data_IF_215359188889
#
_entry.id   IF_215359188889
#
_cell.length_a   1.000
_cell.length_b   1.000
_cell.length_c   1.000
_cell.angle_alpha   90.00
_cell.angle_beta   90.00
_cell.angle_gamma   90.00
#
_symmetry.space_group_name_H-M   'P 1'
#
loop_
_entity.id
_entity.type
_entity.pdbx_description
1 polymer ?
#
# COMPACT_ATOMS: atom_id res chain seq x y z
N UNK A 1 -9.86 -13.52 -13.14
CA UNK A 1 -8.83 -12.16 -13.22
C UNK A 1 -9.31 -10.77 -12.98
N UNK A 2 -8.56 -10.29 -12.11
CA UNK A 2 -8.58 -8.51 -11.17
C UNK A 2 -7.83 -8.41 -11.77
N UNK A 3 -7.62 -7.20 -12.04
CA UNK A 3 -6.50 -6.19 -12.63
C UNK A 3 -6.57 -4.98 -11.38
N UNK A 4 -5.51 -5.00 -10.03
CA UNK A 4 -5.05 -3.71 -9.63
C UNK A 4 -4.33 -3.19 -9.82
N UNK A 5 -4.57 -1.42 -10.01
CA UNK A 5 -3.87 -0.56 -10.41
C UNK A 5 -2.93 0.33 -9.20
N UNK A 6 -1.94 0.58 -9.33
CA UNK A 6 -0.81 1.12 -8.50
C UNK A 6 -1.19 2.48 -8.75
N UNK A 7 -1.54 3.79 -8.01
CA UNK A 7 -1.18 4.60 -8.38
C UNK A 7 0.75 4.49 -8.21
N UNK A 8 1.67 5.75 -8.38
CA UNK A 8 3.22 5.88 -8.23
C UNK A 8 3.58 7.04 -8.23
N UNK A 9 4.55 6.82 -7.57
CA UNK A 9 5.16 8.40 -7.65
C UNK A 9 5.23 9.27 -9.19
N UNK A 10 5.15 10.53 -8.75
CA UNK A 10 5.33 11.49 -9.89
C UNK A 10 6.67 11.47 -10.45
N UNK A 11 7.80 10.58 -9.66
CA UNK A 11 9.18 10.75 -10.22
C UNK A 11 9.35 9.47 -11.07
N UNK A 12 8.27 8.30 -11.21
CA UNK A 12 8.19 7.03 -11.89
C UNK A 12 7.38 7.09 -13.15
N UNK A 13 6.36 8.02 -13.05
CA UNK A 13 4.93 8.16 -13.76
C UNK A 13 4.58 9.04 -13.93
N UNK A 14 3.77 9.72 -14.83
CA UNK A 14 2.84 10.56 -14.94
C UNK A 14 1.30 10.59 -15.01
N UNK A 15 1.02 9.16 -14.97
CA UNK A 15 -0.38 8.83 -15.26
C UNK A 15 -1.26 9.03 -14.07
N UNK A 16 -0.61 8.23 -13.09
CA UNK A 16 -1.85 7.71 -12.12
C UNK A 16 -0.57 7.84 -10.65
N UNK A 17 -0.66 9.20 -9.74
CA UNK A 17 0.32 9.38 -8.49
C UNK A 17 -0.97 9.83 -7.37
N UNK A 18 -1.82 9.83 -7.63
CA UNK A 18 -2.97 10.14 -6.02
C UNK A 18 -4.53 9.91 -6.67
N UNK A 19 -4.74 9.25 -4.89
CA UNK A 19 -5.65 8.63 -4.88
C UNK A 19 -7.25 9.54 -5.71
N UNK A 20 -7.08 10.66 -5.98
CA UNK A 20 -8.14 11.10 -6.64
C UNK A 20 -8.02 10.92 -8.66
N UNK A 21 -7.18 10.87 -8.82
CA UNK A 21 -6.68 10.12 -10.29
C UNK A 21 -6.77 8.94 -10.59
N UNK A 22 -6.58 7.88 -9.19
CA UNK A 22 -6.90 6.44 -9.10
C UNK A 22 -8.59 6.49 -9.84
N UNK A 23 -9.40 6.95 -8.55
CA UNK A 23 -10.77 7.14 -8.41
C UNK A 23 -11.29 7.49 -10.12
N UNK A 24 -11.31 8.49 -10.40
CA UNK A 24 -11.04 8.74 -12.30
C UNK A 24 -10.78 7.55 -12.87
N UNK A 25 -10.11 7.42 -12.66
CA UNK A 25 -9.35 6.16 -13.43
C UNK A 25 -10.67 5.19 -13.44
N UNK A 26 -11.00 4.38 -12.37
CA UNK A 26 -11.57 3.28 -12.40
C UNK A 26 -13.01 3.56 -12.63
N UNK A 27 -13.57 5.21 -12.41
CA UNK A 27 -14.78 5.49 -12.76
C UNK A 27 -15.04 5.67 -14.48
N UNK A 28 -13.64 5.93 -14.84
CA UNK A 28 -13.84 6.18 -16.36
C UNK A 28 -13.97 4.57 -17.05
N UNK A 29 -12.78 3.38 -16.53
CA UNK A 29 -13.18 2.17 -17.08
C UNK A 29 -14.40 1.50 -16.57
N UNK A 30 -14.86 1.60 -15.62
CA UNK A 30 -16.03 1.00 -14.69
C UNK A 30 -15.89 -0.45 -15.16
N UNK A 31 -14.94 -1.06 -14.68
CA UNK A 31 -15.09 -2.56 -15.15
C UNK A 31 -14.78 -3.15 -13.65
N UNK A 32 -15.87 -3.85 -13.16
CA UNK A 32 -15.85 -4.95 -11.94
C UNK A 32 -14.56 -5.24 -11.62
N UNK A 33 -13.49 -5.98 -12.63
CA UNK A 33 -12.44 -6.03 -13.09
C UNK A 33 -11.40 -5.23 -13.15
N UNK A 34 -11.42 -4.24 -12.48
CA UNK A 34 -10.27 -3.32 -12.61
C UNK A 34 -10.59 -2.39 -11.25
N UNK A 35 -9.65 -2.53 -10.47
CA UNK A 35 -9.63 -2.40 -8.94
C UNK A 35 -8.53 -1.34 -8.93
N UNK A 36 -8.37 -0.38 -7.58
CA UNK A 36 -7.19 0.00 -7.06
C UNK A 36 -6.26 -0.60 -6.02
N UNK A 37 -4.90 -0.63 -5.79
CA UNK A 37 -3.93 -0.83 -4.81
C UNK A 37 -3.49 -0.06 -4.19
N UNK A 38 -3.51 -0.15 -2.68
CA UNK A 38 -2.55 0.99 -2.13
C UNK A 38 -1.70 0.15 -1.59
N UNK A 39 -0.67 1.11 -1.79
CA UNK A 39 0.57 0.66 -1.77
C UNK A 39 0.99 1.97 -0.22
N UNK A 40 1.67 1.16 1.07
CA UNK A 40 1.75 2.56 2.53
C UNK A 40 2.91 2.97 2.02
N UNK A 41 4.31 2.87 1.54
CA UNK A 41 5.00 3.41 1.60
C UNK A 41 5.19 4.64 0.24
N UNK A 42 4.37 4.00 -1.02
CA UNK A 42 3.94 4.65 -2.09
C UNK A 42 3.37 6.12 -1.52
N UNK A 43 2.37 5.76 -1.11
CA UNK A 43 1.17 6.89 -0.66
C UNK A 43 2.37 8.05 0.41
N UNK A 44 2.31 7.12 1.11
CA UNK A 44 3.55 8.30 1.78
C UNK A 44 4.88 9.21 1.10
N UNK A 45 4.81 8.73 -0.09
CA UNK A 45 5.95 9.22 -0.77
C UNK A 45 5.58 10.62 -1.39
N UNK A 46 4.26 10.56 -2.08
CA UNK A 46 3.24 11.63 -2.54
C UNK A 46 3.30 12.73 -1.78
N UNK A 47 3.13 12.54 -0.29
CA UNK A 47 2.89 13.70 0.46
C UNK A 47 1.46 14.42 0.01
N UNK A 48 0.32 13.56 -0.58
CA UNK A 48 -0.59 14.08 -0.89
C UNK A 48 -2.07 13.79 -0.22
N UNK A 49 -2.21 11.94 0.31
CA UNK A 49 -2.40 11.60 0.75
C UNK A 49 -2.50 11.10 2.12
N UNK A 50 -2.70 10.75 3.23
CA UNK A 50 -2.68 9.80 3.99
C UNK A 50 -2.79 8.50 3.98
N UNK A 51 -2.49 6.76 4.11
CA UNK A 51 -3.44 5.93 3.81
C UNK A 51 -4.62 5.82 3.98
N UNK A 52 -4.88 6.71 5.21
CA UNK A 52 -6.43 6.41 5.50
C UNK A 52 -7.24 7.25 4.71
N UNK A 53 -6.64 8.67 4.71
CA UNK A 53 -7.69 9.13 3.33
C UNK A 53 -7.69 8.92 1.96
N UNK A 54 -6.35 7.95 1.27
CA UNK A 54 -6.47 7.62 0.46
C UNK A 54 -7.63 6.90 0.00
N UNK A 55 -7.75 5.44 0.89
CA UNK A 55 -8.72 4.88 1.28
C UNK A 55 -10.17 5.13 1.14
N UNK A 56 -10.03 6.48 1.53
CA UNK A 56 -11.47 7.05 1.84
C UNK A 56 -11.90 7.96 0.17
N UNK A 57 -10.62 7.92 -0.09
CA UNK A 57 -11.43 9.11 -1.66
C UNK A 57 -11.51 8.03 -2.69
N UNK A 58 -10.72 6.81 -2.71
CA UNK A 58 -10.99 5.48 -3.26
C UNK A 58 -12.45 5.00 -3.64
N UNK A 59 -12.55 4.73 -2.32
CA UNK A 59 -13.64 4.27 -1.81
C UNK A 59 -13.19 2.42 -1.35
N UNK A 60 -13.58 2.08 -0.03
CA UNK A 60 -13.67 0.68 0.26
C UNK A 60 -13.43 -0.37 -1.23
N UNK A 61 -14.88 -0.01 -1.56
CA UNK A 61 -15.13 -0.98 -2.72
C UNK A 61 -14.20 -1.31 -3.84
N UNK A 62 -13.75 -0.53 -4.02
CA UNK A 62 -12.69 -0.30 -4.95
C UNK A 62 -11.21 -0.73 -4.60
N UNK A 63 -11.13 -1.31 -3.61
CA UNK A 63 -9.85 -1.77 -2.77
C UNK A 63 -9.20 -2.93 -3.55
N UNK A 64 -8.46 -3.82 -4.49
CA UNK A 64 -8.61 -5.02 -4.57
C UNK A 64 -7.06 -5.36 -4.16
N UNK A 65 -6.61 -4.65 -3.92
CA UNK A 65 -5.15 -5.10 -3.23
C UNK A 65 -4.08 -3.76 -2.33
N UNK A 66 -3.85 -4.45 -1.33
CA UNK A 66 -2.51 -3.61 -0.40
C UNK A 66 -0.92 -4.18 -0.46
N UNK A 67 -0.21 -3.74 -0.88
CA UNK A 67 1.07 -3.34 -0.43
C UNK A 67 1.00 -2.85 1.00
N UNK A 68 1.61 -3.53 1.82
CA UNK A 68 1.88 -3.29 3.22
C UNK A 68 3.53 -3.65 3.77
N UNK A 69 3.90 -2.42 3.94
CA UNK A 69 5.41 -2.07 3.94
C UNK A 69 5.63 -0.79 4.41
N UNK A 70 6.58 -1.11 5.23
CA UNK A 70 7.41 0.45 6.20
C UNK A 70 7.79 1.27 5.20
N UNK A 71 8.77 2.40 5.34
CA UNK A 71 9.22 3.27 4.42
C UNK A 71 10.24 4.63 5.36
N UNK A 72 10.62 5.46 4.90
CA UNK A 72 11.16 7.11 5.46
C UNK A 72 10.77 7.73 4.69
N UNK A 73 9.71 8.57 4.25
CA UNK A 73 9.06 7.62 3.07
C UNK A 73 9.52 7.32 1.66
N UNK A 74 9.47 5.82 1.15
CA UNK A 74 10.59 5.57 0.23
C UNK A 74 11.23 4.53 0.96
N UNK A 75 11.68 3.50 -0.02
CA UNK A 75 12.22 2.53 0.09
C UNK A 75 11.75 0.89 0.84
N UNK A 76 10.22 0.40 0.46
CA UNK A 76 9.89 -0.38 0.71
C UNK A 76 10.82 -1.45 1.63
N UNK A 77 10.40 -0.78 3.09
CA UNK A 77 11.37 -2.00 4.23
C UNK A 77 10.43 -2.34 5.13
N UNK A 78 10.93 -3.54 5.87
CA UNK A 78 10.04 -4.18 6.21
C UNK A 78 9.61 -3.56 7.37
N UNK A 79 8.35 -4.20 7.93
CA UNK A 79 7.62 -3.18 9.23
C UNK A 79 8.61 -3.24 10.38
N UNK A 80 8.46 -2.31 10.90
CA UNK A 80 9.59 -1.70 11.91
C UNK A 80 10.99 -1.34 11.45
N UNK A 81 11.29 -1.46 10.55
CA UNK A 81 12.67 -0.40 9.95
C UNK A 81 12.15 0.87 9.51
N UNK A 82 10.97 1.16 9.40
CA UNK A 82 10.54 2.79 8.78
C UNK A 82 10.15 3.50 9.57
N UNK A 83 9.38 4.33 9.43
CA UNK A 83 8.75 5.43 10.24
C UNK A 83 7.28 5.89 9.76
N UNK A 84 6.76 4.87 9.33
CA UNK A 84 5.44 4.98 8.43
C UNK A 84 4.56 4.58 9.60
N UNK A 85 3.00 5.00 10.05
CA UNK A 85 2.21 4.79 10.51
C UNK A 85 1.68 3.37 10.34
N UNK A 86 2.15 2.61 10.70
CA UNK A 86 1.68 1.30 10.09
C UNK A 86 0.54 0.21 10.80
N UNK A 87 0.41 0.89 12.01
CA UNK A 87 -0.49 0.52 13.10
C UNK A 87 -2.05 1.52 12.56
N UNK A 88 -2.08 2.83 12.08
CA UNK A 88 -3.03 3.41 12.20
C UNK A 88 -3.58 3.47 10.73
N UNK A 89 -2.56 2.31 9.91
CA UNK A 89 -2.95 1.47 8.51
C UNK A 89 -3.56 0.71 8.44
N UNK A 90 -3.18 -0.10 9.83
CA UNK A 90 -3.98 -1.58 10.21
C UNK A 90 -5.53 -1.19 10.66
N UNK A 91 -5.43 -0.17 11.39
CA UNK A 91 -6.83 0.22 12.12
C UNK A 91 -7.97 0.77 10.98
N UNK A 92 -7.26 1.28 10.31
CA UNK A 92 -7.79 1.53 8.87
C UNK A 92 -8.59 0.48 8.14
N UNK A 93 -7.99 -0.48 7.82
CA UNK A 93 -8.56 -1.85 7.31
C UNK A 93 -8.78 -2.46 7.68
N UNK A 94 -8.82 -2.57 9.17
CA UNK A 94 -10.23 -3.20 9.82
C UNK A 94 -11.24 -2.44 9.79
N UNK A 95 -11.65 -1.11 9.87
CA UNK A 95 -12.64 -0.30 10.04
C UNK A 95 -13.23 -0.49 8.70
N UNK A 96 -12.59 -0.66 7.30
CA UNK A 96 -13.46 -0.64 6.43
C UNK A 96 -13.48 -2.15 6.42
N UNK A 97 -13.35 -2.99 7.23
CA UNK A 97 -13.45 -4.39 6.95
C UNK A 97 -12.99 -5.21 5.33
N UNK A 98 -11.45 -4.88 5.34
CA UNK A 98 -11.18 -5.88 4.22
C UNK A 98 -10.66 -6.84 4.63
N UNK A 99 -10.79 -7.69 3.85
CA UNK A 99 -10.63 -9.31 4.16
C UNK A 99 -9.43 -9.91 2.78
N UNK A 100 -8.82 -8.72 2.23
CA UNK A 100 -8.29 -9.47 1.13
C UNK A 100 -6.78 -9.93 2.05
N UNK A 101 -5.65 -9.81 0.99
CA UNK A 101 -4.23 -10.07 1.00
C UNK A 101 -3.75 -8.86 1.32
N UNK A 102 -2.78 -8.88 2.64
CA UNK A 102 -1.86 -7.65 2.69
C UNK A 102 -0.19 -8.73 1.84
N UNK A 103 0.47 -7.62 0.85
CA UNK A 103 1.20 -8.12 0.15
C UNK A 103 2.55 -7.11 0.41
N UNK A 104 3.71 -8.19 0.98
CA UNK A 104 5.41 -7.93 1.79
C UNK A 104 5.83 -7.27 0.44
N UNK A 105 6.09 -5.99 -0.37
CA UNK A 105 6.85 -5.86 -1.56
C UNK A 105 8.00 -4.86 -1.18
N UNK A 106 9.09 -5.79 -0.46
CA UNK A 106 10.17 -5.46 0.72
C UNK A 106 11.23 -5.55 -0.97
N UNK A 107 11.87 -4.18 -1.09
CA UNK A 107 12.74 -3.79 -2.26
C UNK A 107 13.94 -3.27 -1.71
N UNK A 108 14.37 -2.47 -0.54
CA UNK A 108 15.40 -2.55 -0.04
C UNK A 108 16.75 -3.04 0.06
N UNK A 109 18.01 -3.11 -0.55
CA UNK A 109 19.12 -3.67 -0.64
C UNK A 109 19.50 -3.97 0.50
N UNK A 110 19.29 -3.17 1.69
CA UNK A 110 20.02 -4.09 2.95
C UNK A 110 19.37 -5.82 3.10
N UNK A 111 18.12 -6.11 2.81
CA UNK A 111 17.50 -7.63 2.57
C UNK A 111 18.58 -8.38 1.84
N UNK A 112 19.21 -8.17 1.14
CA UNK A 112 19.76 -8.57 -0.20
C UNK A 112 20.66 -9.72 0.26
N UNK A 113 21.24 -9.39 1.31
CA UNK A 113 22.03 -10.53 1.95
C UNK A 113 21.91 -11.67 2.73
N UNK A 114 20.63 -11.08 3.43
CA UNK A 114 19.58 -12.00 4.77
C UNK A 114 18.47 -11.98 3.96
N UNK A 115 17.65 -11.86 3.56
CA UNK A 115 15.89 -11.86 2.57
C UNK A 115 15.57 -13.02 3.66
N UNK A 116 16.16 -14.21 4.71
CA UNK A 116 14.90 -15.05 5.29
C UNK A 116 14.51 -14.04 6.58
N UNK A 117 15.99 -13.35 7.16
CA UNK A 117 15.27 -12.46 7.99
C UNK A 117 14.91 -11.50 8.12
N UNK A 118 14.70 -10.70 7.04
CA UNK A 118 13.67 -9.83 6.62
C UNK A 118 12.35 -10.36 6.89
N UNK A 119 12.17 -11.32 6.18
CA UNK A 119 10.42 -12.24 6.54
C UNK A 119 9.99 -13.07 7.73
N UNK A 120 11.43 -13.29 8.32
CA UNK A 120 10.62 -13.65 9.46
C UNK A 120 10.40 -12.42 10.15
N UNK A 121 11.34 -11.31 10.36
CA UNK A 121 11.02 -9.88 10.99
C UNK A 121 9.96 -9.53 10.48
N UNK A 122 9.40 -9.07 9.36
CA UNK A 122 7.93 -8.82 9.00
C UNK A 122 6.67 -9.86 9.42
N UNK A 123 7.18 -11.11 9.25
CA UNK A 123 6.12 -11.80 10.27
C UNK A 123 6.22 -11.46 11.83
N UNK A 124 6.94 -11.87 12.21
CA UNK A 124 6.65 -11.49 13.73
C UNK A 124 6.19 -10.08 14.43
N UNK A 125 6.73 -8.75 13.10
CA UNK A 125 5.56 -7.97 13.02
C UNK A 125 3.92 -8.22 13.00
N UNK A 126 3.78 -8.80 11.78
CA UNK A 126 2.10 -8.83 11.65
C UNK A 126 1.69 -9.83 12.62
N UNK A 127 2.33 -10.78 13.73
CA UNK A 127 1.65 -11.50 14.64
C UNK A 127 1.48 -11.14 15.55
N UNK A 128 1.94 -10.08 16.09
CA UNK A 128 1.40 -9.24 16.85
C UNK A 128 0.57 -8.08 17.01
N UNK A 129 -0.29 -8.11 16.02
CA UNK A 129 -1.06 -7.15 15.57
C UNK A 129 -2.23 -7.44 15.07
N UNK A 130 -2.03 -8.82 14.62
CA UNK A 130 -2.86 -9.29 13.49
C UNK A 130 -3.78 -11.25 14.29
#
# INVERSE_FOLDING_TARGET
MTLAVEPFTKYTTHICNEASQLRRLLRTVNSPRLMGLADTDVIATTAVDTFSTFLDVIGPENLGHVHFVDGNPGGHLVPGDGVLDLDGALEKLKAIHYTGALGLEVLDRRYVFAPEAAMRQAMDWYKERI
#
